data_IF_130038093850
#
_entry.id   IF_130038093850
#
_cell.length_a   1.000
_cell.length_b   1.000
_cell.length_c   1.000
_cell.angle_alpha   90.00
_cell.angle_beta   90.00
_cell.angle_gamma   90.00
#
_symmetry.space_group_name_H-M   'P 1'
#
loop_
_entity.id
_entity.type
_entity.pdbx_description
1 polymer ?
#
# COMPACT_ATOMS: atom_id res chain seq x y z
N UNK A 1 40.74 -31.90 -64.86
CA UNK A 1 39.25 -32.73 -64.87
C UNK A 1 39.14 -32.66 -62.44
N UNK A 2 39.72 -31.46 -63.02
CA UNK A 2 39.41 -30.68 -61.65
C UNK A 2 38.05 -30.92 -60.62
N UNK A 3 37.76 -31.32 -59.87
CA UNK A 3 37.07 -30.54 -58.81
C UNK A 3 36.77 -30.85 -57.31
N UNK A 4 37.43 -30.73 -56.56
CA UNK A 4 37.43 -31.02 -54.80
C UNK A 4 36.08 -30.58 -54.29
N UNK A 5 35.61 -30.94 -53.74
CA UNK A 5 34.13 -31.64 -53.59
C UNK A 5 33.94 -32.01 -51.85
N UNK A 6 34.90 -31.83 -50.88
CA UNK A 6 34.90 -32.22 -49.51
C UNK A 6 35.46 -30.99 -48.48
N UNK A 7 34.72 -30.67 -47.59
CA UNK A 7 34.58 -29.70 -46.51
C UNK A 7 33.72 -28.76 -46.47
N UNK A 8 32.70 -28.75 -46.31
CA UNK A 8 31.88 -27.94 -45.41
C UNK A 8 30.76 -28.79 -44.52
N UNK A 9 31.32 -28.96 -43.65
CA UNK A 9 29.93 -29.93 -42.50
C UNK A 9 30.94 -29.73 -40.88
N UNK A 10 30.80 -28.56 -40.72
CA UNK A 10 30.87 -27.48 -39.29
C UNK A 10 29.97 -26.90 -38.69
N UNK A 11 30.02 -27.18 -37.81
CA UNK A 11 29.31 -26.87 -36.67
C UNK A 11 27.62 -25.94 -36.88
N UNK A 12 26.72 -26.16 -37.06
CA UNK A 12 25.52 -25.59 -36.35
C UNK A 12 25.03 -26.03 -34.98
N UNK A 13 26.01 -25.07 -34.20
CA UNK A 13 25.83 -24.57 -32.67
C UNK A 13 24.45 -24.46 -32.61
N UNK A 14 23.82 -25.51 -32.11
CA UNK A 14 22.25 -25.00 -31.69
C UNK A 14 22.79 -23.59 -30.54
N UNK A 15 21.42 -22.30 -31.39
CA UNK A 15 21.86 -21.16 -30.49
C UNK A 15 21.22 -21.75 -29.15
N UNK A 16 21.81 -21.07 -28.42
CA UNK A 16 21.57 -21.24 -26.95
C UNK A 16 19.99 -20.80 -26.81
N UNK A 17 19.04 -21.65 -26.00
CA UNK A 17 18.13 -21.65 -25.92
C UNK A 17 17.43 -19.97 -24.77
N UNK A 18 17.01 -18.71 -25.89
CA UNK A 18 17.02 -17.59 -25.60
C UNK A 18 16.34 -17.46 -24.28
N UNK A 19 15.29 -18.57 -23.64
CA UNK A 19 14.72 -18.46 -22.50
C UNK A 19 15.93 -18.83 -21.49
N UNK A 20 16.24 -19.42 -21.46
CA UNK A 20 17.94 -19.90 -19.94
C UNK A 20 18.87 -18.54 -20.42
N UNK A 21 19.24 -18.43 -21.66
CA UNK A 21 20.20 -17.35 -21.57
C UNK A 21 19.02 -15.93 -20.47
N UNK A 22 17.67 -15.87 -20.79
CA UNK A 22 17.25 -14.74 -19.40
C UNK A 22 17.44 -15.28 -17.99
N UNK A 23 16.86 -16.43 -17.87
CA UNK A 23 16.78 -16.91 -16.65
C UNK A 23 18.01 -17.17 -15.94
N UNK A 24 19.09 -17.18 -16.66
CA UNK A 24 20.69 -16.95 -16.25
C UNK A 24 20.81 -15.34 -15.86
N UNK A 25 20.70 -14.35 -16.61
CA UNK A 25 20.78 -13.24 -16.76
C UNK A 25 19.81 -12.56 -15.49
N UNK A 26 18.92 -13.14 -15.08
CA UNK A 26 17.90 -12.46 -14.03
C UNK A 26 18.40 -13.32 -12.46
N UNK A 27 19.30 -14.42 -12.95
CA UNK A 27 19.44 -14.61 -11.70
C UNK A 27 20.87 -14.09 -10.86
N UNK A 28 21.59 -13.72 -12.41
CA UNK A 28 22.82 -12.97 -11.76
C UNK A 28 22.11 -11.96 -11.38
N UNK A 29 21.37 -10.99 -11.47
CA UNK A 29 20.92 -9.62 -10.97
C UNK A 29 20.37 -9.88 -9.66
N UNK A 30 19.60 -10.99 -9.65
CA UNK A 30 19.10 -11.31 -8.16
C UNK A 30 20.54 -11.45 -7.04
N UNK A 31 21.64 -12.47 -7.60
CA UNK A 31 22.92 -12.15 -6.95
C UNK A 31 23.80 -11.03 -6.39
N UNK A 32 23.36 -10.16 -7.49
CA UNK A 32 24.86 -9.29 -7.25
C UNK A 32 23.28 -8.35 -6.61
N UNK A 33 22.19 -8.24 -6.40
CA UNK A 33 21.40 -7.41 -5.19
C UNK A 33 21.52 -7.33 -4.08
N UNK A 34 21.67 -9.18 -3.64
CA UNK A 34 21.95 -9.72 -2.59
C UNK A 34 22.98 -9.57 -2.25
N UNK A 35 24.48 -9.38 -3.27
CA UNK A 35 25.51 -8.91 -2.49
C UNK A 35 25.92 -7.27 -2.65
N UNK A 36 24.57 -6.42 -2.82
CA UNK A 36 24.96 -4.98 -2.83
C UNK A 36 24.18 -4.78 -1.33
N UNK A 37 23.39 -5.67 -1.23
CA UNK A 37 22.32 -5.39 0.23
C UNK A 37 23.27 -5.90 1.39
N UNK A 38 24.35 -6.77 0.85
CA UNK A 38 25.22 -7.56 2.04
C UNK A 38 26.22 -6.80 1.88
N UNK A 39 26.84 -5.39 1.22
CA UNK A 39 27.76 -5.04 0.78
C UNK A 39 27.66 -3.78 1.98
N UNK A 40 26.38 -2.97 2.00
CA UNK A 40 25.80 -1.80 2.33
C UNK A 40 26.46 -2.19 3.63
N UNK A 41 27.77 -1.07 4.03
CA UNK A 41 28.25 -1.00 5.21
C UNK A 41 27.33 -1.12 5.94
N UNK A 42 26.98 -1.76 7.33
CA UNK A 42 26.69 -1.41 8.49
C UNK A 42 27.33 -0.44 8.97
N UNK A 43 27.00 0.66 8.29
CA UNK A 43 27.09 2.28 9.29
C UNK A 43 27.12 1.74 10.27
N UNK A 44 27.89 1.55 11.20
CA UNK A 44 28.19 1.68 12.87
C UNK A 44 26.99 2.63 13.33
N UNK A 45 25.77 1.91 13.50
CA UNK A 45 25.09 2.71 14.39
C UNK A 45 26.02 2.88 15.53
N UNK A 46 26.07 4.26 15.69
CA UNK A 46 26.51 4.64 16.66
C UNK A 46 26.21 3.78 18.18
N UNK A 47 26.95 2.96 18.45
CA UNK A 47 26.72 1.99 19.28
C UNK A 47 26.37 3.04 21.04
N UNK A 48 25.36 3.74 21.09
CA UNK A 48 25.24 4.37 22.08
C UNK A 48 24.71 2.92 23.13
N UNK A 49 25.91 2.59 23.26
CA UNK A 49 25.79 2.02 24.65
C UNK A 49 24.08 2.62 25.67
N UNK A 50 22.92 2.27 25.48
CA UNK A 50 21.87 2.84 26.07
C UNK A 50 22.00 1.99 27.38
N UNK A 51 22.73 2.96 28.18
CA UNK A 51 22.57 2.92 29.62
C UNK A 51 21.34 3.56 30.26
N UNK A 52 20.35 2.86 30.09
CA UNK A 52 18.88 3.12 30.46
C UNK A 52 19.10 2.99 31.72
N UNK A 53 20.04 2.27 32.58
CA UNK A 53 20.06 1.89 34.20
C UNK A 53 19.99 3.16 34.65
N UNK A 54 20.45 4.43 34.23
CA UNK A 54 20.23 5.84 35.26
C UNK A 54 18.76 6.21 35.29
N UNK A 55 18.08 6.33 33.91
CA UNK A 55 16.83 6.93 33.74
C UNK A 55 15.97 6.61 35.02
N UNK A 56 15.79 6.64 36.40
CA UNK A 56 14.86 6.68 37.05
C UNK A 56 13.17 7.40 36.52
N UNK A 57 12.70 6.57 36.26
CA UNK A 57 11.06 7.16 35.89
C UNK A 57 10.92 8.81 36.19
N UNK A 58 11.05 9.94 35.60
CA UNK A 58 10.24 10.63 36.15
C UNK A 58 8.85 10.93 36.70
N UNK A 59 8.77 11.61 37.42
CA UNK A 59 7.56 12.10 37.73
C UNK A 59 6.76 12.81 37.08
N UNK A 60 5.43 12.38 36.79
CA UNK A 60 4.60 13.23 35.83
C UNK A 60 4.76 15.00 35.75
N UNK A 61 5.08 15.32 36.83
CA UNK A 61 5.25 16.68 36.92
C UNK A 61 6.84 17.28 36.50
N UNK A 62 7.84 16.43 36.26
CA UNK A 62 8.88 16.57 35.54
C UNK A 62 9.03 16.66 34.32
N UNK A 63 7.88 15.37 33.85
CA UNK A 63 7.80 15.18 32.59
C UNK A 63 7.03 16.37 31.33
N UNK A 64 6.10 16.91 32.80
CA UNK A 64 5.13 17.69 32.50
C UNK A 64 5.74 19.44 32.16
N UNK A 65 6.68 19.40 32.98
CA UNK A 65 7.59 20.65 33.40
C UNK A 65 8.36 20.64 31.51
N UNK A 66 9.24 19.58 31.36
CA UNK A 66 10.20 19.58 30.23
C UNK A 66 9.41 19.69 28.97
N UNK A 67 8.14 18.95 28.93
CA UNK A 67 7.29 19.21 27.45
C UNK A 67 6.55 20.50 26.92
N UNK A 68 6.14 21.22 28.41
CA UNK A 68 5.68 22.42 28.37
C UNK A 68 6.83 23.34 28.08
N UNK A 69 8.11 23.44 28.12
CA UNK A 69 9.20 23.74 27.84
C UNK A 69 9.58 23.40 26.55
N UNK A 70 9.83 22.58 25.84
CA UNK A 70 9.61 22.14 24.21
C UNK A 70 8.73 22.43 23.82
N UNK A 71 7.50 22.77 23.82
CA UNK A 71 6.02 23.51 23.35
C UNK A 71 6.14 24.52 23.34
N UNK A 72 6.76 25.29 23.78
CA UNK A 72 6.96 26.87 24.21
C UNK A 72 8.45 27.17 23.20
N UNK A 73 9.26 26.69 23.07
CA UNK A 73 10.58 26.95 22.62
C UNK A 73 10.80 26.76 21.62
N UNK A 74 10.39 25.71 20.59
CA UNK A 74 10.55 25.25 19.89
C UNK A 74 9.34 25.64 18.67
N UNK A 75 9.76 26.28 17.20
CA UNK A 75 8.02 25.60 16.34
C UNK A 75 7.79 24.36 16.22
N UNK A 76 7.01 24.62 15.55
CA UNK A 76 5.56 23.04 15.47
C UNK A 76 6.18 22.19 14.41
N UNK A 77 6.92 23.12 13.78
CA UNK A 77 7.53 22.15 12.43
C UNK A 77 9.11 20.61 13.41
N UNK A 78 9.37 21.70 14.20
CA UNK A 78 10.63 21.17 15.00
C UNK A 78 10.05 20.09 16.08
N UNK A 79 9.14 20.57 16.71
CA UNK A 79 8.07 19.34 17.50
C UNK A 79 7.33 18.57 16.71
N UNK A 80 7.11 18.25 15.42
CA UNK A 80 6.69 17.10 14.49
C UNK A 80 7.48 16.59 14.26
N UNK A 81 9.10 16.64 13.77
CA UNK A 81 9.86 16.19 13.92
C UNK A 81 10.28 15.49 15.32
N UNK A 82 10.17 15.70 16.07
CA UNK A 82 10.60 14.74 17.69
C UNK A 82 9.56 14.00 18.06
N UNK A 83 8.42 14.16 17.58
CA UNK A 83 6.71 13.34 17.61
C UNK A 83 6.65 12.07 16.68
N UNK A 84 7.74 12.23 15.53
CA UNK A 84 8.09 11.47 14.60
C UNK A 84 8.86 10.14 15.11
N UNK A 85 9.79 10.28 16.18
CA UNK A 85 10.94 9.52 17.08
C UNK A 85 9.93 8.68 18.26
N UNK A 86 8.93 9.16 18.54
CA UNK A 86 7.87 8.81 19.43
C UNK A 86 6.93 7.84 19.39
N UNK A 87 6.98 7.97 17.92
CA UNK A 87 5.90 7.02 17.30
C UNK A 87 6.70 5.75 16.61
N UNK A 88 6.44 4.26 17.43
CA UNK A 88 7.26 3.44 17.52
C UNK A 88 6.56 2.29 16.61
N UNK A 89 5.31 2.64 16.16
CA UNK A 89 4.32 2.26 15.59
C UNK A 89 4.65 2.75 13.69
N UNK A 90 5.40 2.06 13.32
CA UNK A 90 4.68 2.63 10.92
C UNK A 90 3.56 2.11 10.64
N UNK A 91 2.61 1.09 11.06
CA UNK A 91 1.64 0.27 10.62
C UNK A 91 0.33 0.45 11.37
N UNK A 92 -0.56 0.76 11.60
CA UNK A 92 -2.05 -0.06 12.52
C UNK A 92 -2.70 0.14 11.69
N UNK A 93 -3.17 -1.39 12.53
CA UNK A 93 -3.98 -1.97 11.91
C UNK A 93 -5.59 -1.61 12.40
N UNK A 94 -6.34 -1.34 11.33
CA UNK A 94 -8.09 -1.01 11.40
C UNK A 94 -9.03 -1.72 10.91
N UNK A 95 -9.36 -2.81 11.29
CA UNK A 95 -10.50 -3.80 11.55
C UNK A 95 -11.71 -3.30 12.79
N UNK A 96 -12.61 -3.99 12.71
CA UNK A 96 -13.95 -3.52 13.60
C UNK A 96 -13.29 -3.51 15.25
N UNK A 97 -12.34 -4.20 15.50
CA UNK A 97 -11.64 -4.20 16.91
C UNK A 97 -10.98 -3.20 17.05
N UNK A 98 -10.33 -2.31 15.95
CA UNK A 98 -9.78 -0.77 16.42
C UNK A 98 -10.64 0.44 17.24
N UNK A 99 -11.79 0.40 17.23
CA UNK A 99 -12.86 0.90 17.78
C UNK A 99 -13.31 0.81 19.29
N UNK A 100 -12.84 -0.34 19.76
CA UNK A 100 -12.68 -0.78 21.13
C UNK A 100 -11.93 -0.46 22.58
N UNK A 101 -10.86 0.03 21.51
CA UNK A 101 -9.90 0.78 22.46
C UNK A 101 -9.53 1.76 22.73
N UNK A 102 -9.47 2.96 23.82
CA UNK A 102 -9.72 4.16 23.77
C UNK A 102 -8.14 4.41 24.42
N UNK A 103 -7.84 5.79 24.32
CA UNK A 103 -6.72 6.54 24.71
C UNK A 103 -5.38 5.85 24.25
N UNK A 104 -4.95 5.13 23.61
CA UNK A 104 -3.35 4.63 23.25
C UNK A 104 -3.62 4.47 21.80
N UNK A 105 -2.17 4.70 21.12
CA UNK A 105 -2.72 4.09 19.76
C UNK A 105 -2.92 2.41 19.27
N UNK A 106 -2.04 1.78 19.90
CA UNK A 106 -2.19 0.88 20.29
C UNK A 106 -1.90 -0.65 21.58
N UNK A 107 -1.96 -1.70 21.85
CA UNK A 107 -1.48 -2.50 23.19
C UNK A 107 -0.71 -2.33 23.38
N UNK A 108 0.74 -2.26 22.40
CA UNK A 108 2.21 -2.04 23.09
C UNK A 108 1.58 -0.63 23.52
N UNK A 109 1.60 0.52 23.70
CA UNK A 109 1.80 1.88 24.13
C UNK A 109 0.77 1.93 25.34
N UNK A 110 -0.10 1.04 25.72
CA UNK A 110 -0.64 0.80 27.04
C UNK A 110 -0.28 1.19 27.80
N UNK A 111 1.04 1.29 28.45
CA UNK A 111 2.07 1.55 29.45
C UNK A 111 2.54 2.41 28.85
N UNK A 112 2.29 3.49 27.91
CA UNK A 112 3.70 4.83 27.49
C UNK A 112 3.02 5.64 27.77
N UNK A 113 3.57 6.41 28.68
CA UNK A 113 3.18 7.61 29.71
C UNK A 113 3.52 8.82 28.78
N UNK A 114 3.72 8.95 27.90
CA UNK A 114 3.97 9.92 26.85
C UNK A 114 2.73 10.10 26.20
N UNK A 115 2.09 9.61 25.95
CA UNK A 115 0.61 9.67 25.48
C UNK A 115 -0.51 10.49 26.84
N UNK A 116 -0.38 10.26 27.62
CA UNK A 116 -1.21 11.14 28.40
C UNK A 116 -0.91 12.66 29.11
N UNK A 117 -1.96 13.26 29.21
CA UNK A 117 -2.02 14.40 29.13
C UNK A 117 -1.45 14.79 30.54
N UNK A 118 -1.22 13.95 31.35
CA UNK A 118 -0.95 14.28 32.78
C UNK A 118 0.88 14.51 32.35
N UNK A 119 1.27 13.94 31.88
CA UNK A 119 2.72 14.04 31.50
C UNK A 119 3.15 14.99 30.54
N UNK A 120 2.94 15.00 29.59
CA UNK A 120 2.98 15.98 28.36
C UNK A 120 2.22 16.92 28.34
N UNK A 121 1.36 17.09 28.58
CA UNK A 121 0.24 18.42 29.34
C UNK A 121 -0.93 18.18 27.47
N UNK A 122 -1.88 18.67 27.41
CA UNK A 122 -3.36 18.88 26.62
C UNK A 122 -2.90 18.89 25.21
N UNK A 123 -2.17 20.22 25.04
CA UNK A 123 -1.51 20.97 23.89
C UNK A 123 -0.37 20.07 22.91
N UNK A 124 0.54 19.71 23.91
CA UNK A 124 1.56 18.60 23.74
C UNK A 124 1.03 17.56 23.00
N UNK A 125 0.12 16.95 24.13
CA UNK A 125 -0.62 15.29 23.33
C UNK A 125 -1.97 15.68 22.26
N UNK A 126 -2.40 16.52 22.02
CA UNK A 126 -3.14 16.82 21.10
C UNK A 126 -2.08 16.98 19.66
N UNK A 127 -1.45 18.02 19.95
CA UNK A 127 0.11 17.60 18.99
C UNK A 127 0.06 16.54 18.26
N UNK A 128 0.68 15.86 19.61
CA UNK A 128 1.29 14.06 18.99
C UNK A 128 0.41 13.36 18.18
N UNK A 129 -1.16 13.24 18.64
CA UNK A 129 -2.35 12.76 18.20
C UNK A 129 -2.37 12.88 16.65
N UNK A 130 -1.86 14.47 16.17
CA UNK A 130 -2.56 15.31 15.48
C UNK A 130 -1.04 14.47 13.93
N UNK A 131 0.08 14.95 15.08
CA UNK A 131 1.54 14.21 13.97
C UNK A 131 1.25 12.78 13.92
N UNK A 132 1.03 11.73 14.82
CA UNK A 132 0.72 10.71 14.29
C UNK A 132 -0.58 9.97 13.45
N UNK A 133 -1.50 10.52 13.26
CA UNK A 133 -2.52 10.92 12.09
C UNK A 133 -1.91 10.51 10.66
N UNK A 134 -0.77 12.21 11.01
CA UNK A 134 -0.09 12.49 9.65
C UNK A 134 0.95 11.28 9.01
N UNK A 135 1.72 10.87 10.19
CA UNK A 135 2.85 10.31 9.84
C UNK A 135 2.56 8.66 10.16
N UNK A 136 1.57 8.05 10.37
CA UNK A 136 1.09 6.60 10.53
C UNK A 136 0.79 6.02 9.37
N UNK A 137 1.52 4.82 8.83
CA UNK A 137 0.89 3.89 8.04
C UNK A 137 -0.93 3.42 8.12
N UNK A 138 -1.98 3.73 8.30
CA UNK A 138 -3.26 2.93 8.64
C UNK A 138 -3.79 1.98 7.71
N UNK A 139 -3.78 0.66 8.15
CA UNK A 139 -3.73 -0.76 7.50
C UNK A 139 -5.53 -1.43 7.51
N UNK A 140 -6.16 -0.83 6.08
CA UNK A 140 -7.41 -1.71 6.42
C UNK A 140 -7.77 -2.99 5.61
N UNK A 141 -7.08 -4.00 6.93
CA UNK A 141 -6.86 -5.35 6.51
C UNK A 141 -8.55 -6.25 6.13
N UNK A 142 -9.22 -5.76 6.55
CA UNK A 142 -11.17 -6.57 6.69
C UNK A 142 -11.71 -5.97 5.52
N UNK A 143 -10.66 -7.10 3.95
CA UNK A 143 -11.57 -6.54 3.10
C UNK A 143 -12.96 -6.67 3.17
N UNK A 144 -13.99 -7.83 3.13
CA UNK A 144 -15.12 -7.69 3.51
C UNK A 144 -15.96 -6.74 3.63
N UNK A 145 -15.44 -5.50 5.14
CA UNK A 145 -15.36 -4.43 5.75
C UNK A 145 -15.13 -3.26 5.83
N UNK A 146 -13.72 -3.26 4.62
CA UNK A 146 -13.67 -1.99 4.75
C UNK A 146 -14.36 -0.88 4.76
N UNK A 147 -15.29 -0.63 3.38
CA UNK A 147 -16.08 0.07 3.43
C UNK A 147 -16.75 0.99 4.60
N UNK A 148 -17.17 -0.04 5.73
CA UNK A 148 -17.86 0.40 7.18
C UNK A 148 -16.57 0.45 7.91
N UNK A 149 -15.60 0.17 7.84
CA UNK A 149 -14.35 0.47 8.72
C UNK A 149 -14.04 2.19 8.33
N UNK A 150 -12.90 2.01 6.67
CA UNK A 150 -13.26 2.79 6.54
C UNK A 150 -13.77 4.54 6.76
N UNK A 151 -15.35 4.15 6.33
CA UNK A 151 -16.33 5.11 6.95
C UNK A 151 -16.31 5.78 8.23
N UNK A 152 -16.53 4.64 9.15
CA UNK A 152 -16.07 4.85 10.77
C UNK A 152 -15.05 5.08 11.28
N UNK A 153 -13.79 5.15 10.59
CA UNK A 153 -12.43 5.69 11.35
C UNK A 153 -12.67 6.71 10.72
N UNK A 154 -12.92 7.47 9.59
CA UNK A 154 -12.81 8.83 8.99
C UNK A 154 -13.14 9.55 10.16
N UNK A 155 -14.40 9.35 10.60
CA UNK A 155 -15.09 10.14 11.53
C UNK A 155 -14.95 10.30 13.30
N UNK A 156 -14.78 8.60 13.72
CA UNK A 156 -14.26 8.68 15.07
C UNK A 156 -13.17 9.18 15.24
N UNK A 157 -13.71 10.47 16.64
CA UNK A 157 -12.39 10.40 17.44
C UNK A 157 -12.21 9.49 18.79
N UNK A 158 -11.42 9.15 18.49
CA UNK A 158 -10.81 7.69 19.28
C UNK A 158 -10.37 8.51 20.31
N UNK A 159 -9.84 9.35 20.45
CA UNK A 159 -8.96 10.06 21.80
C UNK A 159 -9.76 11.28 22.56
N UNK A 160 -11.35 12.08 21.81
CA UNK A 160 -11.54 12.59 22.83
C UNK A 160 -11.33 13.66 22.58
N UNK A 161 -10.55 14.16 21.56
CA UNK A 161 -9.78 15.30 21.87
C UNK A 161 -10.45 16.62 20.42
N UNK A 162 -11.89 15.81 19.98
CA UNK A 162 -12.13 16.46 18.83
C UNK A 162 -11.77 16.41 17.56
N UNK A 163 -10.84 15.32 17.42
CA UNK A 163 -9.55 15.00 16.25
C UNK A 163 -10.33 14.48 15.09
N UNK A 164 -10.71 14.54 14.05
CA UNK A 164 -11.36 13.79 13.06
C UNK A 164 -10.40 12.94 12.05
N UNK A 165 -10.13 11.86 11.92
CA UNK A 165 -8.71 11.22 11.06
C UNK A 165 -8.44 12.03 9.58
N UNK A 166 -10.25 12.20 9.45
CA UNK A 166 -10.72 12.13 7.80
C UNK A 166 -9.36 13.69 7.79
N UNK A 167 -9.44 14.47 8.65
CA UNK A 167 -8.52 16.25 8.53
C UNK A 167 -7.38 15.33 8.12
N UNK A 168 -6.76 14.74 8.98
CA UNK A 168 -4.99 14.29 9.15
C UNK A 168 -4.36 13.15 8.43
N UNK A 169 -5.34 12.06 8.44
CA UNK A 169 -4.70 11.12 7.11
C UNK A 169 -3.73 11.37 5.86
N UNK A 170 -2.73 10.70 6.15
CA UNK A 170 -1.99 10.99 4.71
C UNK A 170 -1.64 9.62 4.44
N UNK A 171 -1.42 8.68 5.12
CA UNK A 171 -0.83 7.54 4.57
C UNK A 171 -1.97 6.61 4.88
N UNK A 172 -2.66 5.46 3.71
CA UNK A 172 -3.57 4.36 4.11
C UNK A 172 -3.27 2.94 2.68
N UNK A 173 -3.24 1.63 3.51
CA UNK A 173 -2.95 0.60 2.69
C UNK A 173 -4.33 0.14 3.13
N UNK A 174 -5.18 -0.56 1.82
CA UNK A 174 -5.96 -0.98 1.77
C UNK A 174 -6.20 -2.18 0.89
N UNK A 175 -7.01 -3.37 1.53
CA UNK A 175 -6.85 -4.59 0.63
C UNK A 175 -8.40 -4.35 0.09
N UNK A 176 -8.07 -4.55 -1.61
CA UNK A 176 -9.56 -4.63 -2.03
C UNK A 176 -9.77 -6.44 -2.65
N UNK A 177 -10.79 -6.27 -2.08
CA UNK A 177 -11.38 -8.13 -2.43
C UNK A 177 -12.74 -8.08 -3.71
N UNK A 178 -12.97 -8.92 -4.54
CA UNK A 178 -14.16 -8.93 -5.17
C UNK A 178 -15.05 -10.00 -4.20
N UNK A 179 -14.14 -11.06 -3.47
CA UNK A 179 -14.88 -12.19 -2.52
C UNK A 179 -13.97 -12.31 -1.28
N UNK A 180 -14.48 -12.97 -0.31
CA UNK A 180 -14.07 -13.43 0.93
C UNK A 180 -13.33 -14.56 0.37
N UNK A 181 -13.50 -15.82 -0.22
CA UNK A 181 -12.87 -16.97 -0.39
C UNK A 181 -11.88 -17.32 -1.64
N UNK A 182 -10.74 -18.24 -1.14
CA UNK A 182 -10.09 -18.74 -2.06
C UNK A 182 -11.13 -19.91 -3.30
N UNK A 183 -10.72 -19.36 -4.31
CA UNK A 183 -11.17 -19.78 -5.36
C UNK A 183 -10.59 -20.89 -6.29
N UNK A 184 -10.97 -22.19 -5.48
CA UNK A 184 -10.13 -23.47 -6.17
C UNK A 184 -11.00 -24.15 -6.83
N UNK A 185 -9.84 -24.94 -8.00
CA UNK A 185 -9.78 -25.96 -9.15
C UNK A 185 -10.81 -27.28 -8.42
N UNK A 186 -10.69 -27.31 -7.63
CA UNK A 186 -11.44 -28.83 -6.78
C UNK A 186 -13.00 -28.84 -7.21
N UNK A 187 -13.14 -29.81 -8.39
CA UNK A 187 -13.88 -30.49 -9.02
C UNK A 187 -15.30 -31.25 -7.59
N UNK A 188 -15.92 -30.57 -8.14
CA UNK A 188 -17.38 -31.35 -8.12
C UNK A 188 -18.37 -30.40 -7.66
N UNK A 189 -18.36 -29.02 -7.81
CA UNK A 189 -19.22 -27.93 -7.42
C UNK A 189 -18.99 -26.94 -8.32
N UNK A 190 -20.02 -25.97 -9.01
CA UNK A 190 -19.90 -24.98 -10.28
C UNK A 190 -18.99 -23.74 -9.02
N UNK A 191 -18.01 -23.45 -9.41
CA UNK A 191 -17.25 -22.57 -9.36
C UNK A 191 -18.45 -21.39 -9.05
N UNK A 192 -17.81 -20.52 -7.69
CA UNK A 192 -18.91 -19.80 -7.69
C UNK A 192 -18.26 -18.27 -8.65
N UNK A 193 -19.53 -18.20 -9.08
CA UNK A 193 -19.33 -17.06 -10.17
C UNK A 193 -19.75 -15.36 -9.45
N UNK A 194 -17.92 -14.87 -9.79
CA UNK A 194 -17.66 -13.90 -9.21
C UNK A 194 -18.67 -12.84 -10.37
N UNK A 195 -19.56 -11.92 -9.48
CA UNK A 195 -20.45 -10.72 -10.07
C UNK A 195 -19.94 -9.26 -9.45
N UNK A 196 -20.52 -8.02 -10.11
CA UNK A 196 -20.22 -7.08 -9.69
C UNK A 196 -18.72 -6.57 -8.77
N UNK A 197 -17.78 -7.05 -9.87
CA UNK A 197 -15.97 -6.71 -9.51
C UNK A 197 -15.82 -5.76 -9.31
N UNK A 198 -16.48 -5.22 -10.35
CA UNK A 198 -16.14 -3.21 -10.52
C UNK A 198 -16.68 -2.66 -9.02
N UNK A 199 -18.19 -2.58 -8.98
CA UNK A 199 -18.79 -2.06 -7.86
C UNK A 199 -17.98 -2.45 -6.51
N UNK A 200 -17.58 -3.98 -6.32
CA UNK A 200 -17.04 -4.30 -4.59
C UNK A 200 -15.66 -4.08 -5.03
N UNK A 201 -14.85 -3.60 -6.16
CA UNK A 201 -13.35 -2.98 -6.03
C UNK A 201 -13.34 -1.57 -5.65
N UNK A 202 -14.54 -0.42 -6.22
CA UNK A 202 -14.57 0.67 -6.28
C UNK A 202 -15.69 1.44 -5.26
N UNK A 203 -15.95 0.57 -4.71
CA UNK A 203 -16.94 1.01 -3.57
C UNK A 203 -16.27 2.07 -2.77
N UNK A 204 -14.81 1.77 -1.84
CA UNK A 204 -14.63 2.24 -0.99
C UNK A 204 -13.67 3.43 -1.26
N UNK A 205 -13.42 3.94 -3.08
CA UNK A 205 -12.99 5.00 -3.68
C UNK A 205 -13.84 6.22 -3.06
N UNK A 206 -15.10 6.32 -2.88
CA UNK A 206 -16.04 7.26 -2.61
C UNK A 206 -15.91 8.15 -1.50
N UNK A 207 -15.46 6.76 -0.86
CA UNK A 207 -15.06 7.81 0.60
C UNK A 207 -13.42 8.51 0.97
N UNK A 208 -12.80 8.44 -0.24
CA UNK A 208 -11.61 8.66 -0.48
C UNK A 208 -11.70 9.88 -1.22
N UNK A 209 -12.83 9.84 -2.06
CA UNK A 209 -12.77 10.97 -2.66
C UNK A 209 -13.59 12.30 -1.68
N UNK A 210 -13.42 12.24 -0.77
CA UNK A 210 -13.82 13.43 0.30
C UNK A 210 -12.51 13.49 1.22
N UNK A 211 -11.86 13.33 1.07
CA UNK A 211 -10.55 13.69 2.03
C UNK A 211 -10.07 15.06 1.49
N UNK A 212 -9.61 15.71 2.43
CA UNK A 212 -9.25 17.12 2.01
C UNK A 212 -7.63 17.06 1.93
N UNK A 213 -6.61 15.89 2.25
CA UNK A 213 -5.69 16.06 2.16
C UNK A 213 -4.71 15.17 0.94
N UNK A 214 -3.46 15.61 0.43
CA UNK A 214 -3.00 14.53 -0.16
C UNK A 214 -2.52 12.91 0.38
N UNK A 215 -3.02 11.80 0.25
CA UNK A 215 -3.10 10.64 0.80
C UNK A 215 -2.75 9.62 0.09
N UNK A 216 -1.50 9.45 0.45
CA UNK A 216 -0.45 7.69 -0.02
C UNK A 216 -1.37 6.78 0.21
N UNK A 217 -1.77 6.76 -0.67
CA UNK A 217 -2.43 5.04 -1.02
C UNK A 217 -1.66 4.07 -1.33
N UNK A 218 -1.66 2.68 -0.33
CA UNK A 218 -1.28 1.54 -0.99
C UNK A 218 -2.33 0.53 -1.30
N UNK A 219 -2.43 0.15 -2.49
CA UNK A 219 -3.48 -1.01 -2.69
C UNK A 219 -3.17 -2.32 -2.96
N UNK A 220 -3.91 -2.98 -2.57
CA UNK A 220 -3.89 -4.80 -2.88
C UNK A 220 -5.06 -4.48 -3.46
N UNK A 221 -5.05 -5.34 -4.42
CA UNK A 221 -6.39 -5.82 -5.20
C UNK A 221 -6.31 -7.93 -5.31
N UNK A 222 -7.13 -8.22 -4.32
CA UNK A 222 -7.49 -9.78 -4.26
C UNK A 222 -8.16 -10.60 -4.89
N UNK A 223 -8.02 -11.23 -5.70
CA UNK A 223 -9.46 -11.69 -6.59
C UNK A 223 -9.21 -13.40 -6.36
N UNK A 224 -8.17 -13.76 -5.65
CA UNK A 224 -7.82 -15.41 -5.15
C UNK A 224 -8.02 -16.05 -6.09
N UNK A 225 -7.30 -16.01 -7.00
CA UNK A 225 -7.16 -16.73 -8.45
C UNK A 225 -8.26 -16.95 -8.92
N UNK A 226 -9.52 -15.92 -8.93
CA UNK A 226 -10.45 -16.09 -9.67
C UNK A 226 -10.56 -15.94 -11.56
N UNK A 227 -9.59 -15.25 -12.09
CA UNK A 227 -9.44 -14.87 -13.37
C UNK A 227 -8.86 -16.20 -14.05
N UNK A 228 -7.99 -17.02 -12.98
CA UNK A 228 -7.40 -18.06 -13.50
C UNK A 228 -8.14 -19.12 -13.83
N UNK A 229 -9.03 -19.09 -12.31
CA UNK A 229 -10.04 -20.60 -12.59
C UNK A 229 -11.29 -20.50 -13.26
N UNK A 230 -11.78 -19.34 -13.84
CA UNK A 230 -12.62 -18.94 -14.72
C UNK A 230 -13.88 -18.56 -13.87
N UNK A 231 -13.52 -18.38 -12.78
CA UNK A 231 -14.66 -18.33 -11.69
C UNK A 231 -15.04 -16.20 -11.91
N UNK A 232 -14.44 -15.50 -12.47
CA UNK A 232 -14.30 -14.43 -12.91
C UNK A 232 -14.65 -14.30 -14.66
N UNK A 233 -15.49 -13.85 -15.15
CA UNK A 233 -15.88 -13.82 -16.68
C UNK A 233 -14.36 -12.90 -17.09
N UNK A 234 -13.83 -13.03 -18.35
CA UNK A 234 -13.25 -11.85 -19.07
C UNK A 234 -14.21 -10.65 -18.97
N UNK A 235 -15.36 -10.63 -19.01
CA UNK A 235 -16.01 -9.82 -19.34
C UNK A 235 -15.97 -8.56 -17.85
N UNK A 236 -16.70 -9.61 -16.84
CA UNK A 236 -16.37 -9.07 -15.43
C UNK A 236 -14.55 -8.56 -15.48
N UNK A 237 -13.71 -9.48 -15.36
CA UNK A 237 -12.88 -9.00 -15.21
C UNK A 237 -11.75 -7.37 -16.09
N UNK A 238 -12.47 -7.14 -17.18
CA UNK A 238 -12.19 -6.38 -18.01
C UNK A 238 -12.85 -5.04 -17.44
N UNK A 239 -14.39 -5.22 -17.11
CA UNK A 239 -14.84 -4.29 -16.56
C UNK A 239 -14.33 -3.96 -15.23
N UNK A 240 -13.92 -4.41 -14.26
CA UNK A 240 -13.18 -4.41 -13.08
C UNK A 240 -11.92 -3.27 -13.19
N UNK A 241 -11.12 -4.02 -14.09
CA UNK A 241 -10.07 -3.21 -14.99
C UNK A 241 -10.70 -2.03 -14.56
N UNK A 242 -11.27 -1.59 -15.71
CA UNK A 242 -11.87 -0.20 -16.33
C UNK A 242 -12.08 0.90 -15.35
N UNK A 243 -12.81 0.01 -14.64
CA UNK A 243 -13.24 1.19 -13.28
C UNK A 243 -12.76 1.35 -12.05
N UNK A 244 -11.60 0.62 -11.80
CA UNK A 244 -10.47 0.94 -11.28
C UNK A 244 -9.61 1.45 -10.89
N UNK A 245 -9.19 1.42 -12.78
CA UNK A 245 -8.78 2.27 -13.22
C UNK A 245 -8.67 4.14 -13.21
N UNK A 246 -10.64 3.81 -13.52
CA UNK A 246 -11.08 5.93 -13.83
C UNK A 246 -11.09 6.30 -12.21
N UNK A 247 -11.37 5.18 -10.86
CA UNK A 247 -11.26 5.58 -9.81
C UNK A 247 -9.66 5.79 -8.91
N UNK A 248 -8.72 5.41 -9.76
CA UNK A 248 -7.47 5.84 -9.44
C UNK A 248 -7.44 6.59 -9.85
N UNK A 249 -7.33 7.09 -11.51
CA UNK A 249 -7.79 8.56 -12.32
C UNK A 249 -7.95 9.53 -11.07
N UNK A 250 -8.92 9.04 -10.91
CA UNK A 250 -10.38 10.51 -10.03
C UNK A 250 -9.19 10.95 -8.72
N UNK A 251 -8.72 9.96 -8.11
CA UNK A 251 -7.98 10.33 -6.72
C UNK A 251 -6.85 10.99 -7.38
N UNK A 252 -6.12 10.61 -8.28
CA UNK A 252 -5.10 11.19 -8.96
C UNK A 252 -5.14 12.77 -9.13
N UNK A 253 -6.42 12.99 -10.06
CA UNK A 253 -6.59 14.12 -10.24
C UNK A 253 -7.36 15.30 -9.20
N UNK A 254 -7.17 14.55 -8.02
CA UNK A 254 -6.92 15.12 -6.64
C UNK A 254 -6.10 15.27 -6.23
N UNK A 255 -4.77 14.55 -6.49
CA UNK A 255 -3.30 14.98 -5.97
C UNK A 255 -3.23 13.94 -5.24
N UNK A 256 -3.96 13.01 -4.98
CA UNK A 256 -3.39 11.80 -3.88
C UNK A 256 -2.66 11.02 -5.11
N UNK A 257 -1.69 10.14 -4.28
CA UNK A 257 -0.63 9.41 -4.62
C UNK A 257 -1.46 8.01 -4.67
N UNK A 258 -1.50 6.99 -5.78
CA UNK A 258 -1.28 5.19 -5.33
C UNK A 258 -0.25 4.72 -5.75
N UNK A 259 -0.39 3.52 -5.18
CA UNK A 259 0.23 2.15 -5.38
C UNK A 259 -0.30 1.18 -5.71
N UNK A 260 -0.58 0.71 -6.43
CA UNK A 260 -1.99 -0.45 -6.24
C UNK A 260 -0.40 -1.97 -7.18
N UNK A 261 -0.92 -2.88 -6.03
CA UNK A 261 -0.35 -4.10 -6.19
C UNK A 261 -2.04 -4.92 -6.65
N UNK A 262 -1.29 -5.80 -7.78
CA UNK A 262 -2.46 -7.15 -8.12
C UNK A 262 -1.82 -8.48 -8.45
N UNK A 263 -1.62 -9.45 -7.18
CA UNK A 263 -0.97 -10.43 -7.21
C UNK A 263 -1.32 -11.68 -7.97
N UNK A 264 -2.74 -11.91 -8.12
CA UNK A 264 -3.30 -12.79 -8.88
C UNK A 264 -3.48 -12.57 -10.80
N UNK A 265 -2.91 -11.15 -10.79
CA UNK A 265 -2.75 -10.49 -11.85
C UNK A 265 -0.52 -10.46 -12.57
N UNK A 266 -0.18 -11.22 -12.64
CA UNK A 266 0.97 -11.71 -12.90
C UNK A 266 1.92 -11.09 -11.74
N UNK A 267 1.35 -10.55 -10.78
CA UNK A 267 2.29 -9.85 -9.27
C UNK A 267 2.33 -8.01 -10.21
N UNK A 268 1.20 -7.82 -10.95
CA UNK A 268 1.65 -6.65 -11.61
C UNK A 268 1.51 -5.36 -10.35
N UNK A 269 2.66 -4.49 -10.66
CA UNK A 269 2.60 -3.31 -9.84
C UNK A 269 2.39 -1.91 -10.11
N UNK A 270 1.83 -1.37 -10.18
CA UNK A 270 1.77 -0.16 -10.84
C UNK A 270 1.71 1.02 -9.75
N UNK A 271 2.84 1.78 -9.80
CA UNK A 271 3.10 3.07 -8.64
C UNK A 271 3.35 4.22 -9.74
N UNK A 272 2.69 5.28 -9.43
CA UNK A 272 2.91 6.27 -9.83
C UNK A 272 4.65 6.86 -9.53
N UNK A 273 5.82 6.87 -10.12
CA UNK A 273 6.57 7.18 -10.12
C UNK A 273 7.09 8.27 -11.31
N UNK A 274 7.79 9.36 -11.01
CA UNK A 274 7.88 10.16 -12.62
C UNK A 274 6.94 11.10 -13.04
N UNK A 275 5.51 11.17 -12.53
CA UNK A 275 4.90 12.14 -12.87
C UNK A 275 3.81 12.45 -14.32
N UNK A 276 2.87 11.12 -14.76
CA UNK A 276 2.38 11.04 -15.31
C UNK A 276 0.98 9.76 -15.15
N UNK A 277 0.38 9.84 -14.42
CA UNK A 277 -0.65 8.35 -14.54
C UNK A 277 -1.45 8.69 -16.04
N UNK A 278 -1.45 7.73 -16.69
CA UNK A 278 -1.77 7.81 -18.05
C UNK A 278 -2.59 6.34 -17.96
N UNK A 279 -3.82 6.58 -17.81
CA UNK A 279 -5.38 5.67 -17.65
C UNK A 279 -5.06 4.47 -19.06
N UNK A 280 -4.76 4.89 -20.12
CA UNK A 280 -4.74 4.21 -21.23
C UNK A 280 -3.28 3.15 -20.80
N UNK A 281 -2.44 3.32 -20.20
CA UNK A 281 -1.07 2.71 -20.28
C UNK A 281 -1.37 1.75 -18.91
N UNK A 282 -2.31 2.29 -17.79
CA UNK A 282 -2.30 1.17 -16.44
C UNK A 282 -3.26 0.44 -17.19
N UNK A 283 -4.32 0.75 -18.22
CA UNK A 283 -4.95 -0.42 -18.80
C UNK A 283 -4.71 -1.20 -19.25
N UNK A 284 -3.63 -0.75 -20.17
CA UNK A 284 -2.80 -1.69 -21.09
C UNK A 284 -2.17 -2.46 -20.54
N UNK A 285 -1.41 -2.18 -19.14
CA UNK A 285 -0.38 -3.68 -18.64
C UNK A 285 -2.12 -4.32 -17.90
N UNK A 286 -2.49 -3.84 -17.20
CA UNK A 286 -3.53 -4.79 -16.28
C UNK A 286 -3.90 -5.79 -17.35
N UNK A 287 -4.36 -5.22 -18.25
CA UNK A 287 -5.70 -6.07 -19.48
C UNK A 287 -4.25 -6.85 -19.96
N UNK A 288 -2.93 -6.68 -20.19
CA UNK A 288 -1.71 -7.76 -20.65
C UNK A 288 -1.60 -8.55 -19.87
N UNK A 289 -1.60 -8.17 -18.39
CA UNK A 289 -1.28 -9.76 -17.49
C UNK A 289 -2.23 -10.32 -17.09
N UNK A 290 -3.91 -9.86 -17.46
CA UNK A 290 -4.67 -10.94 -17.48
C UNK A 290 -4.32 -12.11 -17.98
N UNK A 291 -4.93 -13.05 -17.59
CA UNK A 291 -4.29 -15.06 -18.01
C UNK A 291 -5.40 -15.34 -18.75
N UNK A 292 -6.78 -14.48 -19.50
CA UNK A 292 -7.67 -14.67 -20.20
C UNK A 292 -7.26 -14.19 -21.81
N UNK A 293 -7.56 -14.44 -23.30
CA UNK A 293 -7.77 -13.42 -24.11
C UNK A 293 -8.98 -12.82 -24.02
N UNK A 294 -8.59 -11.48 -23.27
CA UNK A 294 -9.81 -10.65 -23.28
C UNK A 294 -10.31 -9.62 -25.23
N UNK A 295 -11.17 -10.60 -25.36
CA UNK A 295 -11.74 -10.16 -26.77
C UNK A 295 -11.77 -9.02 -27.15
N UNK A 296 -10.74 -7.93 -27.66
CA UNK A 296 -11.12 -6.65 -28.17
C UNK A 296 -11.78 -6.09 -28.90
N UNK A 297 -12.96 -7.05 -29.19
CA UNK A 297 -14.20 -7.12 -30.14
C UNK A 297 -14.92 -6.03 -29.76
N UNK A 298 -14.43 -5.58 -28.62
CA UNK A 298 -15.69 -4.43 -28.37
C UNK A 298 -14.90 -3.24 -28.14
N UNK A 299 -15.72 -2.80 -29.54
CA UNK A 299 -15.33 -0.71 -29.32
C UNK A 299 -15.08 -0.31 -27.73
N UNK A 300 -14.11 0.35 -27.57
CA UNK A 300 -13.92 0.64 -26.37
C UNK A 300 -15.19 1.96 -26.08
N UNK A 301 -15.97 2.27 -25.28
CA UNK A 301 -16.44 3.73 -24.85
C UNK A 301 -15.34 4.48 -24.96
N UNK A 302 -15.08 5.48 -26.07
CA UNK A 302 -14.03 6.54 -25.69
C UNK A 302 -14.27 6.92 -24.20
N UNK A 303 -12.81 6.94 -23.53
CA UNK A 303 -12.54 6.99 -21.95
C UNK A 303 -12.64 8.78 -21.98
N UNK A 304 -13.98 9.02 -21.45
CA UNK A 304 -14.55 10.60 -21.23
C UNK A 304 -13.16 11.45 -20.51
N UNK A 305 -12.28 10.36 -19.66
CA UNK A 305 -11.05 11.29 -18.71
C UNK A 305 -10.15 11.59 -19.80
N UNK A 306 -10.11 12.91 -20.39
CA UNK A 306 -8.84 12.56 -21.16
C UNK A 306 -7.54 13.02 -20.17
N UNK A 307 -6.54 12.77 -21.06
CA UNK A 307 -5.66 13.16 -20.29
C UNK A 307 -5.11 13.81 -19.52
N UNK A 308 -4.96 14.17 -18.50
CA UNK A 308 -5.07 15.18 -17.45
C UNK A 308 -3.29 15.22 -17.51
N UNK A 309 -2.79 15.69 -18.16
CA UNK A 309 -1.57 16.58 -18.12
C UNK A 309 -1.01 17.42 -16.75
#
# INVERSE_FOLDING_TARGET
MDSDSDLESELMENPPDFAQVLQHLFMQQIQEYREMQARKPKEPSPVVEKDTSALRPLSPRTCHAICTSVHQALPREIRDMIYGYIHTHETIYVGPEYFGKTTVPCESDAKAHDWSAQYVGTEMQREMIESWYRTTLFYFYDKGNNRKVIERFLVTDRWGHDIKPRDLLCRARVELSVEERLHTKYKKNPCCSVKDANEKLTNVFKLFHRLPNHVEFFMRVQTYDAPHTGCMSAFELSGAIYALVEELGTLHSMGHRVVLQWPDLNNVELSWRNGAFKASEWTKQLVQAAPMELNYKYEMPESSAGDVS
#
